data_IF_987051614963
#
_entry.id   IF_987051614963
#
_cell.length_a   1.000
_cell.length_b   1.000
_cell.length_c   1.000
_cell.angle_alpha   90.00
_cell.angle_beta   90.00
_cell.angle_gamma   90.00
#
_symmetry.space_group_name_H-M   'P 1'
#
loop_
_entity.id
_entity.type
_entity.pdbx_description
1 polymer ?
#
# COMPACT_ATOMS: atom_id res chain seq x y z
N UNK A 1 27.96 -10.18 12.92
CA UNK A 1 27.30 -10.37 11.23
C UNK A 1 25.95 -10.08 11.08
N UNK A 2 24.80 -10.17 12.23
CA UNK A 2 23.24 -9.76 12.00
C UNK A 2 23.57 -8.59 12.00
N UNK A 3 24.00 -7.80 13.39
CA UNK A 3 23.87 -6.73 13.45
C UNK A 3 24.26 -5.28 12.35
N UNK A 4 25.38 -5.99 11.69
CA UNK A 4 26.26 -5.29 10.65
C UNK A 4 25.40 -5.37 9.30
N UNK A 5 25.05 -6.17 9.08
CA UNK A 5 24.18 -6.67 7.82
C UNK A 5 22.78 -5.98 7.91
N UNK A 6 22.27 -5.49 9.12
CA UNK A 6 20.99 -4.56 9.26
C UNK A 6 21.51 -2.86 9.34
N UNK A 7 22.72 -3.01 9.85
CA UNK A 7 23.63 -1.56 9.95
C UNK A 7 23.76 -0.95 8.44
N UNK A 8 24.27 -2.09 7.66
CA UNK A 8 24.20 -1.88 5.74
C UNK A 8 23.20 -1.98 5.32
N UNK A 9 21.97 -1.73 6.40
CA UNK A 9 20.78 -1.35 4.98
C UNK A 9 19.61 -2.91 4.61
N UNK A 10 20.50 -3.96 5.10
CA UNK A 10 19.64 -5.34 5.16
C UNK A 10 18.19 -5.18 5.22
N UNK A 11 17.18 -5.83 4.78
CA UNK A 11 15.79 -5.75 5.23
C UNK A 11 15.66 -7.21 5.95
N UNK A 12 15.07 -6.42 7.57
CA UNK A 12 14.94 -7.50 8.60
C UNK A 12 13.83 -8.15 7.93
N UNK A 13 13.09 -7.94 7.75
CA UNK A 13 11.40 -8.24 7.16
C UNK A 13 11.57 -9.18 5.81
N UNK A 14 12.40 -9.32 5.54
CA UNK A 14 12.75 -9.93 4.41
C UNK A 14 12.50 -11.81 4.57
N UNK A 15 11.87 -12.22 3.66
CA UNK A 15 11.24 -13.90 3.69
C UNK A 15 11.90 -14.34 2.72
N UNK A 16 12.49 -15.72 3.02
CA UNK A 16 13.08 -17.26 2.29
C UNK A 16 11.83 -17.17 1.52
N UNK A 17 12.83 -17.76 0.39
CA UNK A 17 11.85 -18.07 -1.04
C UNK A 17 10.68 -19.49 -0.86
N UNK A 18 9.46 -19.39 -0.70
CA UNK A 18 8.66 -20.86 -0.68
C UNK A 18 8.93 -22.32 -1.30
N UNK A 19 8.79 -22.57 0.15
CA UNK A 19 9.90 -24.17 -0.54
C UNK A 19 8.15 -25.11 -0.05
N UNK A 20 8.33 -26.74 -0.44
CA UNK A 20 6.86 -27.32 0.17
C UNK A 20 6.74 -27.39 1.91
N UNK A 21 8.07 -27.38 2.86
CA UNK A 21 7.43 -27.05 3.67
C UNK A 21 6.73 -25.79 4.10
N UNK A 22 7.27 -24.84 3.56
CA UNK A 22 7.20 -23.64 4.02
C UNK A 22 6.41 -22.07 2.83
N UNK A 23 5.16 -22.87 2.54
CA UNK A 23 4.41 -22.33 1.12
C UNK A 23 4.94 -20.78 1.08
N UNK A 24 4.66 -20.20 2.04
CA UNK A 24 5.32 -18.38 2.01
C UNK A 24 6.57 -18.08 2.51
N UNK A 25 7.14 -18.89 3.00
CA UNK A 25 8.52 -18.76 3.53
C UNK A 25 8.62 -18.18 4.54
N UNK A 26 9.76 -17.97 5.44
CA UNK A 26 10.00 -17.40 6.81
C UNK A 26 11.07 -16.49 6.70
N UNK A 27 10.51 -15.71 7.63
CA UNK A 27 11.63 -14.42 7.93
C UNK A 27 12.40 -14.99 8.77
N UNK A 28 13.59 -13.90 8.90
CA UNK A 28 14.57 -14.17 9.90
C UNK A 28 14.47 -14.42 11.32
N UNK A 29 13.52 -13.67 11.54
CA UNK A 29 13.42 -13.73 12.88
C UNK A 29 12.62 -14.81 13.37
N UNK A 30 11.79 -15.64 12.79
CA UNK A 30 10.97 -16.75 13.09
C UNK A 30 11.93 -17.81 12.83
N UNK A 31 13.31 -17.80 11.91
CA UNK A 31 14.19 -19.14 11.67
C UNK A 31 14.83 -18.69 13.66
N UNK A 32 15.17 -17.87 13.89
CA UNK A 32 16.29 -17.52 15.03
C UNK A 32 14.86 -18.03 16.06
N UNK A 33 13.57 -17.78 15.96
CA UNK A 33 12.63 -18.12 17.29
C UNK A 33 12.84 -19.56 17.36
N UNK A 34 13.01 -20.30 16.11
CA UNK A 34 12.88 -21.47 15.60
C UNK A 34 14.20 -22.23 16.27
N UNK A 35 15.41 -21.76 16.06
CA UNK A 35 16.62 -22.06 16.64
C UNK A 35 16.65 -21.85 18.01
N UNK A 36 15.39 -21.07 18.65
CA UNK A 36 15.80 -20.97 20.15
C UNK A 36 16.39 -19.44 20.38
N UNK A 37 16.97 -18.97 19.98
CA UNK A 37 17.54 -17.41 20.35
C UNK A 37 16.55 -16.27 19.93
N UNK A 38 15.57 -16.14 21.14
CA UNK A 38 14.74 -15.22 21.44
C UNK A 38 15.04 -13.85 21.39
N UNK A 39 16.15 -13.91 21.86
CA UNK A 39 16.52 -11.96 22.01
C UNK A 39 17.06 -11.64 20.37
N UNK A 40 17.55 -12.51 19.58
CA UNK A 40 17.75 -11.79 18.32
C UNK A 40 16.79 -12.22 17.46
N UNK A 41 16.00 -13.27 17.44
CA UNK A 41 13.82 -12.97 17.11
C UNK A 41 13.34 -11.52 17.50
N UNK A 42 13.59 -11.74 18.97
CA UNK A 42 13.16 -10.37 19.12
C UNK A 42 13.75 -8.93 18.71
N UNK A 43 14.89 -9.02 18.22
CA UNK A 43 15.64 -7.98 18.06
C UNK A 43 15.72 -8.00 15.96
N UNK A 44 15.14 -8.76 15.69
CA UNK A 44 14.54 -8.79 13.94
C UNK A 44 12.97 -8.20 14.23
N UNK A 45 12.20 -8.62 15.03
CA UNK A 45 10.72 -8.39 14.75
C UNK A 45 11.13 -6.98 15.09
N UNK A 46 11.69 -6.68 15.85
CA UNK A 46 11.43 -5.08 16.34
C UNK A 46 11.98 -4.07 15.20
N UNK A 47 12.91 -4.34 14.66
CA UNK A 47 13.65 -3.85 13.41
C UNK A 47 12.34 -3.94 12.19
N UNK A 48 12.14 -5.24 11.96
CA UNK A 48 11.19 -5.32 10.68
C UNK A 48 9.66 -4.56 11.00
N UNK A 49 9.26 -4.30 12.00
CA UNK A 49 8.33 -3.19 12.42
C UNK A 49 8.25 -2.20 12.46
N UNK A 50 9.51 -1.41 12.99
CA UNK A 50 10.16 0.07 12.84
C UNK A 50 10.37 0.24 11.53
N UNK A 51 11.31 -0.39 10.67
CA UNK A 51 11.52 -0.57 9.32
C UNK A 51 10.19 0.05 8.56
N UNK A 52 9.00 -1.13 8.92
CA UNK A 52 8.26 -1.11 7.83
C UNK A 52 7.03 0.12 8.43
N UNK A 53 7.06 0.43 9.58
CA UNK A 53 6.46 2.18 9.59
C UNK A 53 7.24 3.22 8.99
N UNK A 54 8.29 2.56 9.46
CA UNK A 54 9.14 3.90 8.64
C UNK A 54 9.19 3.88 7.15
N UNK A 55 9.07 3.12 6.08
CA UNK A 55 8.45 3.03 4.84
C UNK A 55 6.85 3.40 4.90
N UNK A 56 6.01 3.43 5.58
CA UNK A 56 4.44 3.66 5.83
C UNK A 56 4.27 5.55 5.99
N UNK A 57 5.23 5.85 7.11
CA UNK A 57 4.99 6.85 7.15
C UNK A 57 5.96 7.92 5.95
N UNK A 58 6.57 7.36 5.55
CA UNK A 58 7.24 8.43 4.28
C UNK A 58 6.12 8.69 3.35
N UNK A 59 5.78 7.18 2.56
CA UNK A 59 4.48 7.24 1.62
C UNK A 59 3.28 8.04 2.27
N UNK A 60 3.09 8.39 3.51
CA UNK A 60 2.27 9.34 4.09
C UNK A 60 2.26 10.94 4.12
N UNK A 61 3.84 10.83 4.27
CA UNK A 61 4.28 11.99 4.15
C UNK A 61 4.50 13.03 3.46
N UNK A 62 4.40 12.40 2.08
CA UNK A 62 4.24 12.82 0.85
C UNK A 62 2.08 13.91 0.75
N UNK A 63 1.65 13.45 1.55
CA UNK A 63 0.17 13.24 1.56
C UNK A 63 -0.91 14.18 2.72
N UNK A 64 -0.05 14.39 3.96
CA UNK A 64 -0.56 15.04 4.84
C UNK A 64 0.53 15.19 6.02
N UNK A 65 0.71 16.38 5.81
CA UNK A 65 1.43 16.55 7.45
C UNK A 65 0.49 16.86 8.63
N UNK A 66 0.50 15.85 9.97
CA UNK A 66 -0.24 15.83 10.95
C UNK A 66 1.06 16.06 12.15
N UNK A 67 1.54 17.35 13.14
CA UNK A 67 2.28 18.17 13.49
C UNK A 67 2.75 17.23 14.95
N UNK A 68 1.54 16.52 15.38
CA UNK A 68 0.95 16.37 16.70
C UNK A 68 1.84 14.98 17.72
N UNK A 69 2.45 14.18 16.49
CA UNK A 69 2.86 12.83 16.78
C UNK A 69 4.35 13.50 18.01
N UNK A 70 4.99 14.48 17.00
CA UNK A 70 6.28 14.32 17.34
C UNK A 70 6.27 14.50 18.95
N UNK A 71 5.57 15.19 19.49
CA UNK A 71 5.51 15.82 20.80
C UNK A 71 5.65 15.05 22.29
N UNK A 72 4.34 13.90 21.42
CA UNK A 72 4.44 12.71 22.90
C UNK A 72 5.84 11.85 23.00
N UNK A 73 6.12 11.74 22.12
CA UNK A 73 7.57 11.02 21.96
C UNK A 73 8.63 12.27 22.77
N UNK A 74 8.87 13.45 22.87
CA UNK A 74 9.17 14.06 23.46
C UNK A 74 9.25 14.12 24.94
N UNK A 75 7.86 13.97 25.63
CA UNK A 75 7.51 13.91 26.91
C UNK A 75 7.78 12.76 27.68
N UNK A 76 8.11 11.67 27.26
CA UNK A 76 8.08 10.46 27.99
C UNK A 76 9.74 10.29 28.08
N UNK A 77 10.64 11.02 27.46
CA UNK A 77 12.13 10.81 27.41
C UNK A 77 12.65 11.63 28.84
N UNK A 78 11.52 12.60 28.92
CA UNK A 78 12.27 13.74 29.44
C UNK A 78 12.06 13.08 31.50
N UNK A 79 11.37 11.51 31.60
CA UNK A 79 11.37 11.01 32.67
C UNK A 79 12.50 10.29 33.22
N UNK A 80 13.57 9.90 32.45
CA UNK A 80 14.37 8.75 32.40
C UNK A 80 15.42 9.56 33.20
N UNK A 81 15.65 10.36 33.73
CA UNK A 81 16.89 10.60 34.17
C UNK A 81 17.04 10.60 35.50
N UNK A 82 17.05 9.49 35.77
CA UNK A 82 17.28 9.30 37.71
C UNK A 82 17.86 7.74 37.85
N UNK A 83 18.99 7.45 37.62
CA UNK A 83 19.59 6.48 38.39
C UNK A 83 20.85 6.28 37.94
N UNK A 84 22.18 7.02 38.73
CA UNK A 84 23.50 6.40 38.22
C UNK A 84 23.51 5.37 39.16
N UNK A 85 24.13 3.93 38.78
CA UNK A 85 24.52 2.69 39.16
C UNK A 85 23.11 1.59 39.06
N UNK A 86 23.27 1.21 37.48
CA UNK A 86 22.11 -0.12 37.11
C UNK A 86 23.35 -1.56 36.85
N UNK A 87 22.86 -2.46 37.88
CA UNK A 87 23.89 -3.32 37.34
C UNK A 87 23.33 -3.81 35.92
N UNK A 88 23.95 -4.84 35.09
CA UNK A 88 23.94 -5.21 33.82
C UNK A 88 22.56 -5.70 33.44
N UNK A 89 21.92 -6.44 34.32
CA UNK A 89 20.46 -7.18 34.54
C UNK A 89 19.28 -5.79 34.28
N UNK A 90 19.34 -4.79 34.72
CA UNK A 90 18.53 -4.41 34.56
C UNK A 90 18.54 -2.91 33.77
N UNK A 91 19.98 -2.90 32.70
CA UNK A 91 20.41 -2.03 31.87
C UNK A 91 19.20 -2.97 30.77
N UNK A 92 19.51 -4.34 30.34
CA UNK A 92 18.97 -4.97 29.23
C UNK A 92 17.41 -5.21 29.66
N UNK A 93 16.92 -5.32 30.73
CA UNK A 93 15.69 -5.20 30.76
C UNK A 93 15.21 -3.84 30.77
N UNK A 94 15.70 -2.77 30.62
CA UNK A 94 15.00 -1.28 30.23
C UNK A 94 15.23 -1.10 28.46
N UNK A 95 16.34 -1.59 27.77
CA UNK A 95 16.01 -2.00 26.65
C UNK A 95 15.09 -3.18 25.79
N UNK A 96 15.15 -3.85 26.23
CA UNK A 96 13.71 -4.74 26.24
C UNK A 96 12.15 -4.48 26.30
N UNK A 97 12.01 -3.38 27.61
CA UNK A 97 11.29 -2.99 27.83
C UNK A 97 11.00 -1.66 26.57
N UNK A 98 11.88 -1.11 26.23
CA UNK A 98 11.96 -0.32 25.15
C UNK A 98 11.39 -0.65 23.58
N UNK A 99 12.05 -1.87 23.89
CA UNK A 99 11.68 -2.98 22.24
C UNK A 99 10.18 -2.84 22.16
N UNK A 100 9.66 -3.42 23.39
CA UNK A 100 8.54 -3.96 23.51
C UNK A 100 7.36 -2.65 22.98
N UNK A 101 7.75 -1.15 23.68
CA UNK A 101 6.87 -0.14 23.55
C UNK A 101 6.84 0.34 21.84
N UNK A 102 8.04 -0.20 21.18
CA UNK A 102 8.45 0.27 19.80
C UNK A 102 7.61 -0.67 19.25
N UNK A 103 7.87 -2.10 19.47
CA UNK A 103 6.89 -2.95 18.39
C UNK A 103 5.49 -2.97 18.46
N UNK A 104 4.98 -2.59 19.64
CA UNK A 104 3.44 -2.86 19.91
C UNK A 104 3.12 -1.13 19.11
N UNK A 105 3.55 -0.02 19.61
CA UNK A 105 3.60 1.83 18.65
C UNK A 105 3.43 1.30 17.11
N UNK A 106 4.51 0.83 17.03
CA UNK A 106 4.58 0.42 15.31
C UNK A 106 3.58 -0.61 14.64
N UNK A 107 3.55 -1.77 15.47
CA UNK A 107 2.03 -2.68 15.21
C UNK A 107 0.61 -1.77 14.76
N UNK A 108 0.50 -0.88 15.90
CA UNK A 108 -0.56 -0.04 16.17
C UNK A 108 -0.89 0.84 15.21
N UNK A 109 0.45 1.32 14.81
CA UNK A 109 0.01 2.47 13.77
C UNK A 109 0.09 1.65 12.34
N UNK A 110 1.07 0.51 12.02
CA UNK A 110 0.58 -0.11 10.97
C UNK A 110 -1.16 -0.64 10.66
N UNK A 111 -1.36 -1.35 11.61
CA UNK A 111 -2.45 -1.89 11.77
C UNK A 111 -3.99 -0.40 11.23
N UNK A 112 -3.61 0.45 12.31
CA UNK A 112 -4.21 1.93 11.91
C UNK A 112 -4.25 2.06 10.21
N UNK A 113 -3.01 2.51 9.88
CA UNK A 113 -2.72 2.89 8.73
C UNK A 113 -3.56 2.10 7.82
N UNK A 114 -3.44 0.67 7.68
CA UNK A 114 -4.33 -0.36 6.51
C UNK A 114 -5.67 -0.46 6.94
N UNK A 115 -5.91 -0.21 8.29
CA UNK A 115 -7.24 -0.05 8.70
C UNK A 115 -7.96 1.08 7.48
N UNK A 116 -7.04 2.13 7.61
CA UNK A 116 -8.43 3.70 7.11
C UNK A 116 -7.79 3.75 5.22
N UNK A 117 -6.51 2.93 4.86
CA UNK A 117 -6.46 2.75 3.66
C UNK A 117 -7.89 1.76 3.05
N UNK A 118 -7.75 0.87 3.58
CA UNK A 118 -8.91 -0.52 3.13
C UNK A 118 -10.43 0.33 3.14
N UNK A 119 -10.51 1.14 4.49
CA UNK A 119 -11.95 2.06 4.10
C UNK A 119 -11.78 3.16 2.85
N UNK A 120 -10.58 3.87 2.98
CA UNK A 120 -10.77 4.46 2.11
C UNK A 120 -10.57 3.97 0.50
N UNK A 121 -10.76 3.19 0.27
CA UNK A 121 -10.34 1.89 -1.16
C UNK A 121 -12.05 1.42 -1.18
N UNK A 122 -12.81 1.18 0.35
CA UNK A 122 -13.82 0.80 0.13
C UNK A 122 -15.03 1.87 -0.39
N UNK A 123 -14.74 3.01 0.09
CA UNK A 123 -15.40 4.22 -0.07
C UNK A 123 -15.40 4.56 -1.55
N UNK A 124 -14.51 4.55 -2.00
CA UNK A 124 -13.70 4.76 -3.51
C UNK A 124 -14.30 3.96 -4.56
N UNK A 125 -14.58 2.35 -3.97
CA UNK A 125 -15.61 1.67 -4.73
C UNK A 125 -16.96 2.00 -4.47
N UNK A 126 -17.35 2.45 -3.54
CA UNK A 126 -18.77 2.58 -3.19
C UNK A 126 -19.16 3.93 -4.42
N UNK A 127 -18.23 5.24 -3.97
CA UNK A 127 -18.44 6.04 -4.99
C UNK A 127 -18.22 6.00 -6.54
N UNK A 128 -17.67 5.04 -7.15
CA UNK A 128 -17.12 4.72 -8.58
C UNK A 128 -19.00 3.74 -8.80
N UNK A 129 -19.18 3.06 -7.91
CA UNK A 129 -20.49 2.27 -8.16
C UNK A 129 -21.44 2.81 -7.82
N UNK A 130 -21.88 3.29 -7.01
CA UNK A 130 -22.60 5.22 -7.16
C UNK A 130 -22.58 6.09 -8.35
N UNK A 131 -21.14 6.25 -9.02
CA UNK A 131 -21.04 7.07 -9.87
C UNK A 131 -21.77 6.45 -11.47
N UNK A 132 -21.18 5.15 -11.22
CA UNK A 132 -21.39 4.48 -12.67
C UNK A 132 -23.24 3.79 -12.54
N UNK A 133 -23.96 3.81 -11.24
CA UNK A 133 -25.25 3.93 -11.39
C UNK A 133 -25.93 5.21 -10.93
N UNK A 134 -25.14 6.22 -10.61
CA UNK A 134 -25.62 7.53 -10.62
C UNK A 134 -25.93 8.63 -11.88
N UNK A 135 -26.82 7.84 -12.48
CA UNK A 135 -28.01 9.20 -13.36
C UNK A 135 -29.45 8.95 -12.03
N UNK A 136 -29.64 9.91 -11.50
CA UNK A 136 -30.71 10.48 -10.62
C UNK A 136 -30.08 10.48 -9.01
N UNK A 137 -30.07 12.22 -8.53
CA UNK A 137 -30.76 12.59 -8.44
C UNK A 137 -31.51 11.92 -6.82
N UNK A 138 -30.85 12.28 -5.92
CA UNK A 138 -31.50 12.49 -4.56
C UNK A 138 -30.30 12.48 -3.53
N UNK A 139 -29.82 13.80 -3.88
CA UNK A 139 -28.83 14.22 -2.38
C UNK A 139 -29.62 15.96 -2.24
N UNK A 140 -30.69 15.64 -1.37
CA UNK A 140 -31.16 16.70 -0.76
C UNK A 140 -30.32 17.62 0.26
N UNK A 141 -29.58 18.96 -0.22
CA UNK A 141 -29.69 19.70 0.96
C UNK A 141 -29.63 20.27 2.01
N UNK A 142 -29.27 20.44 2.89
CA UNK A 142 -29.81 20.74 3.93
C UNK A 142 -30.57 22.11 4.38
N UNK A 143 -30.49 22.68 3.30
CA UNK A 143 -30.73 24.13 3.15
C UNK A 143 -32.45 24.23 2.65
N UNK A 144 -32.50 23.44 2.09
CA UNK A 144 -34.51 22.82 1.13
C UNK A 144 -35.28 22.75 2.19
N UNK A 145 -35.36 23.01 3.62
CA UNK A 145 -36.44 22.74 4.06
C UNK A 145 -36.79 24.19 4.82
N UNK A 146 -36.23 24.94 4.70
CA UNK A 146 -37.38 26.34 5.46
C UNK A 146 -37.62 26.90 4.25
N UNK A 147 -37.74 26.88 2.88
CA UNK A 147 -38.42 27.12 1.52
C UNK A 147 -40.15 26.35 1.23
N UNK A 148 -39.76 25.26 1.98
CA UNK A 148 -41.65 24.09 1.92
C UNK A 148 -42.36 24.92 3.03
N UNK A 149 -41.92 25.34 4.08
CA UNK A 149 -42.56 26.22 5.21
C UNK A 149 -43.66 26.75 4.38
N UNK A 150 -43.10 28.16 4.14
CA UNK A 150 -43.98 29.33 3.09
C UNK A 150 -44.74 28.40 2.33
N UNK A 151 -44.61 27.73 1.51
CA UNK A 151 -45.55 26.92 0.31
C UNK A 151 -46.76 26.62 0.93
N UNK A 152 -46.49 25.68 2.19
CA UNK A 152 -47.86 24.71 2.21
C UNK A 152 -48.98 25.67 2.84
N UNK A 153 -48.96 27.48 2.58
CA UNK A 153 -50.21 28.16 3.05
C UNK A 153 -51.26 28.13 2.54
N UNK A 154 -50.70 27.84 0.65
CA UNK A 154 -51.49 28.00 -0.30
C UNK A 154 -52.18 27.06 -1.24
N UNK A 155 -52.23 25.81 -0.28
CA UNK A 155 -52.50 24.70 -0.45
C UNK A 155 -53.87 24.35 -1.00
N UNK A 156 -54.89 24.56 -1.10
CA UNK A 156 -56.06 24.16 -1.01
C UNK A 156 -57.28 24.51 -2.12
N UNK A 157 -56.40 24.74 -3.19
CA UNK A 157 -57.04 24.76 -4.50
C UNK A 157 -56.82 23.47 -5.12
N UNK A 158 -55.34 22.74 -4.83
CA UNK A 158 -54.80 21.32 -5.71
C UNK A 158 -54.66 20.12 -6.15
N UNK A 159 -56.18 19.94 -5.71
CA UNK A 159 -56.72 18.06 -5.91
C UNK A 159 -56.41 17.56 -6.74
N UNK A 160 -56.16 18.45 -7.41
CA UNK A 160 -55.86 18.09 -9.52
C UNK A 160 -54.52 17.85 -10.11
N UNK A 161 -54.17 18.78 -9.29
CA UNK A 161 -52.31 18.62 -9.71
C UNK A 161 -51.85 17.48 -8.70
N UNK A 162 -52.03 17.28 -7.50
CA UNK A 162 -51.35 15.72 -6.76
C UNK A 162 -51.86 14.85 -7.43
N UNK A 163 -53.27 14.69 -8.29
CA UNK A 163 -53.67 13.65 -9.29
C UNK A 163 -52.56 13.27 -10.21
N UNK A 164 -52.77 14.14 -10.62
CA UNK A 164 -51.42 14.51 -12.14
C UNK A 164 -49.82 14.33 -11.52
N UNK A 165 -49.81 14.75 -10.63
CA UNK A 165 -48.17 14.04 -9.82
C UNK A 165 -48.17 12.75 -9.52
N UNK A 166 -49.32 12.64 -9.14
CA UNK A 166 -49.13 11.01 -8.15
C UNK A 166 -48.90 9.84 -9.95
N UNK A 167 -50.08 10.39 -10.42
CA UNK A 167 -49.79 9.28 -11.72
C UNK A 167 -48.75 9.57 -12.79
N UNK A 168 -47.49 10.46 -12.88
CA UNK A 168 -46.30 10.38 -13.31
C UNK A 168 -45.66 10.41 -12.58
N UNK A 169 -45.95 9.45 -11.17
CA UNK A 169 -44.90 9.21 -10.22
C UNK A 169 -44.69 7.50 -10.82
N UNK A 170 -46.60 7.04 -10.46
CA UNK A 170 -46.63 5.87 -11.11
C UNK A 170 -46.54 5.64 -12.31
N UNK A 171 -46.63 5.82 -13.24
CA UNK A 171 -45.81 5.60 -14.28
C UNK A 171 -44.68 5.39 -14.66
N UNK A 172 -43.83 6.40 -13.90
CA UNK A 172 -42.54 6.32 -14.15
C UNK A 172 -41.75 5.05 -13.20
N UNK A 173 -42.02 4.91 -12.39
CA UNK A 173 -42.03 3.68 -11.36
C UNK A 173 -42.11 2.56 -11.92
N UNK A 174 -43.86 2.12 -12.63
CA UNK A 174 -43.84 1.29 -13.74
C UNK A 174 -42.74 1.04 -14.50
N UNK A 175 -42.32 2.37 -15.32
CA UNK A 175 -41.27 1.83 -16.50
C UNK A 175 -40.23 1.19 -15.83
N UNK A 176 -39.35 1.97 -14.59
CA UNK A 176 -38.57 1.32 -14.06
C UNK A 176 -38.37 -0.23 -13.40
N UNK A 177 -39.62 -0.78 -12.43
CA UNK A 177 -40.00 -1.42 -12.06
C UNK A 177 -39.54 -3.12 -13.90
N UNK A 178 -40.42 -2.65 -14.47
CA UNK A 178 -40.48 -3.42 -15.88
C UNK A 178 -38.72 -3.83 -16.68
N UNK A 179 -38.28 -2.17 -16.50
CA UNK A 179 -37.00 -2.06 -17.42
C UNK A 179 -35.68 -2.76 -16.39
N UNK A 180 -35.65 -2.94 -14.74
CA UNK A 180 -35.24 -3.49 -14.15
C UNK A 180 -35.41 -5.36 -14.07
N UNK A 181 -36.74 -5.87 -14.30
CA UNK A 181 -37.33 -6.85 -14.30
C UNK A 181 -36.77 -7.41 -15.82
N UNK A 182 -36.50 -6.86 -16.58
CA UNK A 182 -36.25 -7.42 -17.74
C UNK A 182 -34.74 -7.46 -17.69
N UNK A 183 -33.72 -6.95 -17.45
CA UNK A 183 -32.37 -6.67 -17.13
C UNK A 183 -32.08 -8.32 -16.26
N UNK A 184 -32.77 -8.22 -14.88
CA UNK A 184 -32.27 -9.75 -14.22
C UNK A 184 -32.49 -11.18 -14.84
N UNK A 185 -33.53 -10.77 -15.97
CA UNK A 185 -33.93 -11.98 -16.95
C UNK A 185 -33.33 -12.20 -17.92
N UNK A 186 -32.84 -10.75 -18.71
CA UNK A 186 -31.92 -10.96 -19.46
C UNK A 186 -30.28 -11.37 -19.06
N UNK A 187 -29.72 -11.37 -17.71
CA UNK A 187 -28.70 -11.16 -17.41
C UNK A 187 -29.06 -12.96 -16.99
N UNK A 188 -30.28 -14.07 -16.57
CA UNK A 188 -30.34 -15.07 -16.49
C UNK A 188 -30.21 -15.76 -17.69
N UNK A 189 -30.80 -15.35 -18.76
CA UNK A 189 -30.43 -15.71 -20.09
C UNK A 189 -29.08 -15.71 -20.87
N UNK A 190 -28.63 -14.64 -20.86
CA UNK A 190 -27.52 -14.84 -21.02
C UNK A 190 -26.12 -15.93 -20.67
N UNK A 191 -26.64 -15.94 -18.60
CA UNK A 191 -25.79 -16.70 -18.35
C UNK A 191 -25.77 -18.55 -18.91
N UNK A 192 -27.27 -18.85 -19.03
CA UNK A 192 -27.63 -19.91 -19.86
C UNK A 192 -26.93 -20.11 -20.75
N UNK A 193 -27.43 -19.10 -21.70
CA UNK A 193 -26.68 -19.53 -23.55
C UNK A 193 -25.11 -19.30 -23.69
N UNK A 194 -24.31 -18.61 -22.42
CA UNK A 194 -22.56 -18.95 -21.99
C UNK A 194 -22.77 -20.14 -21.93
N UNK A 195 -23.31 -20.89 -21.14
CA UNK A 195 -22.96 -22.40 -20.72
C UNK A 195 -23.49 -23.42 -21.72
N UNK A 196 -24.88 -22.76 -22.15
CA UNK A 196 -24.89 -24.14 -23.79
C UNK A 196 -24.00 -23.73 -24.79
N UNK A 197 -23.27 -22.67 -24.77
CA UNK A 197 -22.27 -22.71 -25.97
C UNK A 197 -20.70 -23.06 -25.37
N UNK A 198 -20.64 -22.75 -24.27
CA UNK A 198 -19.35 -23.78 -23.26
C UNK A 198 -19.54 -25.32 -23.83
N UNK A 199 -21.02 -25.86 -22.90
CA UNK A 199 -20.90 -26.91 -23.11
C UNK A 199 -20.49 -27.47 -24.94
N UNK A 200 -20.98 -27.00 -25.80
CA UNK A 200 -21.01 -27.30 -27.27
C UNK A 200 -19.58 -27.23 -27.49
N UNK A 201 -18.57 -26.31 -27.44
CA UNK A 201 -17.35 -26.37 -27.73
C UNK A 201 -16.88 -27.72 -26.62
N UNK A 202 -16.78 -27.71 -25.50
CA UNK A 202 -16.62 -29.17 -24.78
C UNK A 202 -17.09 -30.54 -25.00
N UNK A 203 -18.08 -30.22 -25.43
CA UNK A 203 -18.42 -31.88 -26.35
C UNK A 203 -17.79 -32.40 -27.49
N UNK A 204 -17.33 -31.03 -28.24
CA UNK A 204 -16.39 -31.31 -29.59
C UNK A 204 -15.09 -31.72 -29.29
N UNK A 205 -14.64 -31.04 -27.75
CA UNK A 205 -13.34 -31.23 -27.68
C UNK A 205 -12.98 -32.48 -27.46
N UNK A 206 -14.02 -33.09 -26.33
CA UNK A 206 -13.95 -34.57 -25.58
C UNK A 206 -13.86 -35.10 -27.21
N UNK A 207 -14.64 -35.72 -28.21
CA UNK A 207 -14.21 -36.35 -29.20
C UNK A 207 -12.38 -36.26 -30.02
N UNK A 208 -12.22 -34.61 -30.50
CA UNK A 208 -10.73 -34.40 -30.43
C UNK A 208 -9.63 -34.88 -29.37
N UNK A 209 -10.01 -34.73 -28.29
CA UNK A 209 -9.26 -34.85 -27.13
C UNK A 209 -8.91 -37.23 -26.91
N UNK A 210 -10.33 -37.98 -27.38
CA UNK A 210 -10.25 -39.32 -27.46
C UNK A 210 -9.44 -39.62 -28.52
N UNK A 211 -9.83 -38.79 -29.95
CA UNK A 211 -8.61 -39.23 -30.97
C UNK A 211 -7.28 -38.84 -30.65
N UNK A 212 -6.81 -37.92 -30.04
CA UNK A 212 -5.22 -37.58 -29.90
C UNK A 212 -4.68 -38.53 -28.70
N UNK A 213 -5.53 -38.71 -27.62
CA UNK A 213 -5.06 -39.95 -27.31
C UNK A 213 -4.93 -41.47 -27.96
N UNK A 214 -5.88 -41.50 -28.56
CA UNK A 214 -5.76 -42.87 -29.35
C UNK A 214 -4.61 -43.49 -30.45
N UNK A 215 -4.14 -41.54 -30.81
CA UNK A 215 -3.56 -41.23 -32.06
C UNK A 215 -1.79 -41.92 -31.19
N UNK A 216 -2.09 -41.15 -30.03
CA UNK A 216 -0.63 -41.47 -28.84
C UNK A 216 -0.60 -42.59 -28.90
N UNK A 217 -1.91 -42.94 -28.55
CA UNK A 217 -1.31 -44.97 -28.16
C UNK A 217 -0.78 -46.13 -29.04
N UNK A 218 -1.84 -45.55 -30.14
CA UNK A 218 -0.94 -46.51 -31.41
C UNK A 218 0.51 -45.81 -31.74
N UNK A 219 0.70 -44.44 -31.68
CA UNK A 219 2.03 -44.44 -32.37
C UNK A 219 2.97 -44.80 -30.89
N UNK A 220 2.79 -44.93 -29.55
CA UNK A 220 3.38 -45.71 -29.01
C UNK A 220 3.55 -47.37 -28.56
N UNK A 221 2.44 -47.92 -29.49
CA UNK A 221 2.53 -48.78 -30.05
C UNK A 221 3.09 -49.45 -31.00
N UNK A 222 3.38 -48.45 -32.12
CA UNK A 222 4.21 -48.79 -33.40
C UNK A 222 5.63 -48.51 -33.23
N UNK A 223 5.75 -47.70 -31.82
CA UNK A 223 7.65 -47.26 -31.96
C UNK A 223 8.26 -47.95 -31.14
N UNK A 224 7.21 -48.91 -30.37
CA UNK A 224 8.34 -49.65 -29.45
C UNK A 224 9.42 -48.59 -28.94
N UNK A 225 9.31 -47.37 -28.14
CA UNK A 225 10.12 -46.81 -27.24
C UNK A 225 9.64 -45.49 -26.32
N UNK A 226 9.69 -44.96 -25.32
CA UNK A 226 9.71 -44.15 -24.46
C UNK A 226 9.87 -42.61 -25.32
N UNK A 227 8.49 -41.87 -25.32
CA UNK A 227 8.92 -40.28 -25.63
C UNK A 227 7.41 -40.01 -25.93
N UNK A 228 6.75 -39.10 -25.13
CA UNK A 228 6.19 -37.62 -25.29
C UNK A 228 6.43 -37.12 -23.74
N UNK A 229 6.92 -36.27 -23.11
CA UNK A 229 7.24 -35.23 -22.11
C UNK A 229 6.31 -33.96 -22.53
N UNK A 230 5.34 -34.10 -21.42
CA UNK A 230 5.08 -32.59 -21.14
C UNK A 230 3.54 -31.88 -21.67
N UNK A 231 2.40 -32.72 -21.18
CA UNK A 231 1.02 -31.59 -21.59
C UNK A 231 0.83 -30.92 -20.13
N UNK A 232 1.08 -30.31 -19.23
CA UNK A 232 0.49 -29.81 -18.26
C UNK A 232 -0.62 -28.72 -18.47
N UNK A 233 -1.76 -29.24 -18.27
CA UNK A 233 -2.97 -27.90 -18.76
C UNK A 233 -2.67 -27.24 -17.14
N UNK A 234 -2.45 -26.41 -17.61
CA UNK A 234 -3.02 -24.96 -16.62
C UNK A 234 -4.26 -24.41 -16.79
N UNK A 235 -5.13 -25.15 -16.08
CA UNK A 235 -6.19 -24.29 -16.32
C UNK A 235 -6.49 -23.67 -15.07
N UNK A 236 -5.68 -22.16 -15.06
CA UNK A 236 -6.88 -20.99 -14.60
C UNK A 236 -7.73 -20.22 -15.50
N UNK A 237 -8.72 -20.84 -15.03
CA UNK A 237 -10.26 -20.09 -15.19
C UNK A 237 -10.36 -19.11 -14.16
N UNK A 238 -9.89 -17.92 -14.37
CA UNK A 238 -10.96 -16.69 -13.98
C UNK A 238 -12.09 -16.69 -13.37
N UNK A 239 -12.46 -15.98 -12.40
CA UNK A 239 -12.97 -15.26 -11.96
C UNK A 239 -12.29 -14.56 -10.46
N UNK A 240 -12.04 -13.22 -10.80
CA UNK A 240 -11.47 -12.31 -10.46
C UNK A 240 -12.21 -11.39 -9.21
N UNK A 241 -13.57 -11.46 -9.55
CA UNK A 241 -14.73 -10.25 -8.84
C UNK A 241 -15.21 -10.57 -8.21
N UNK A 242 -15.08 -12.07 -7.28
CA UNK A 242 -15.62 -12.19 -6.06
C UNK A 242 -14.23 -12.57 -4.89
N UNK A 243 -13.72 -13.30 -5.58
CA UNK A 243 -12.52 -13.32 -4.71
C UNK A 243 -11.20 -12.72 -4.07
N UNK A 244 -11.39 -11.28 -4.89
CA UNK A 244 -10.74 -10.50 -4.58
C UNK A 244 -11.12 -9.61 -3.41
N UNK A 245 -12.44 -9.83 -2.81
CA UNK A 245 -12.57 -9.43 -1.21
C UNK A 245 -12.20 -10.55 0.04
N UNK A 246 -12.42 -11.83 -0.75
CA UNK A 246 -12.14 -12.84 0.21
C UNK A 246 -10.41 -13.16 0.11
N UNK A 247 -9.92 -12.49 -1.12
CA UNK A 247 -8.45 -12.59 -1.04
C UNK A 247 -8.25 -11.48 0.03
N UNK A 248 -8.71 -10.87 0.01
CA UNK A 248 -8.33 -9.26 1.01
C UNK A 248 -8.65 -9.24 2.20
N UNK A 249 -9.30 -10.33 2.45
CA UNK A 249 -9.85 -10.28 4.32
C UNK A 249 -8.84 -11.16 4.61
N UNK A 250 -8.51 -12.64 3.56
CA UNK A 250 -7.32 -13.28 3.67
C UNK A 250 -5.94 -12.99 4.34
N UNK A 251 -5.21 -11.96 2.93
CA UNK A 251 -4.49 -11.00 2.94
C UNK A 251 -4.25 -9.86 4.81
N UNK A 252 -5.23 -9.42 4.67
CA UNK A 252 -5.84 -8.66 5.67
C UNK A 252 -5.19 -9.23 6.88
N UNK A 253 -6.21 -10.23 7.17
CA UNK A 253 -5.75 -11.20 8.30
C UNK A 253 -4.55 -12.07 8.72
N UNK A 254 -3.93 -12.00 7.52
CA UNK A 254 -1.81 -12.48 7.32
C UNK A 254 -1.15 -11.35 7.61
N UNK A 255 -1.51 -10.54 7.47
CA UNK A 255 -1.01 -9.41 8.07
C UNK A 255 -0.89 -8.92 9.27
N UNK A 256 -1.87 -8.95 10.03
CA UNK A 256 -2.55 -8.56 11.21
C UNK A 256 -1.80 -9.58 12.38
N UNK A 257 -2.02 -11.20 11.61
CA UNK A 257 -1.16 -12.75 12.03
C UNK A 257 -0.08 -12.09 12.21
N UNK A 258 0.49 -11.93 11.11
CA UNK A 258 2.28 -11.42 11.21
C UNK A 258 2.91 -10.29 12.00
N UNK A 259 2.13 -9.18 12.16
CA UNK A 259 1.90 -8.24 13.40
C UNK A 259 2.49 -8.72 14.57
N UNK A 260 1.17 -9.27 14.92
CA UNK A 260 0.95 -9.93 16.49
C UNK A 260 1.75 -10.70 16.83
N UNK A 261 2.15 -12.19 15.72
CA UNK A 261 3.29 -12.74 15.55
C UNK A 261 4.73 -12.32 16.13
N UNK A 262 5.00 -11.40 15.05
CA UNK A 262 6.47 -10.19 15.51
C UNK A 262 6.51 -10.07 16.90
N UNK A 263 5.18 -9.11 17.28
CA UNK A 263 5.15 -8.56 18.83
C UNK A 263 5.12 -9.55 20.00
N UNK A 264 4.54 -10.60 19.76
CA UNK A 264 4.78 -11.91 20.66
C UNK A 264 6.31 -12.42 20.80
N UNK A 265 7.04 -12.63 19.70
CA UNK A 265 7.96 -12.65 19.80
C UNK A 265 8.73 -11.73 20.23
N UNK A 266 9.16 -10.06 20.47
CA UNK A 266 9.50 -9.19 21.36
C UNK A 266 8.82 -9.50 22.62
N UNK A 267 7.76 -9.40 22.99
CA UNK A 267 7.34 -10.16 24.18
C UNK A 267 8.07 -11.46 24.73
N UNK A 268 8.20 -12.72 23.87
CA UNK A 268 8.55 -13.50 24.44
C UNK A 268 10.46 -13.57 24.82
N UNK A 269 10.90 -12.42 24.17
CA UNK A 269 12.11 -11.94 24.87
C UNK A 269 12.51 -11.45 25.84
N UNK A 270 11.46 -10.77 26.57
CA UNK A 270 11.41 -10.06 27.82
C UNK A 270 10.99 -11.05 29.31
N UNK A 271 10.32 -12.53 28.62
CA UNK A 271 10.13 -13.37 29.56
C UNK A 271 11.83 -13.64 30.51
N UNK A 272 12.58 -13.54 29.54
CA UNK A 272 13.64 -14.84 29.74
C UNK A 272 15.38 -13.81 30.36
N UNK A 273 15.76 -13.91 30.76
CA UNK A 273 16.92 -13.20 31.83
C UNK A 273 18.25 -13.29 30.32
N UNK A 274 18.51 -14.66 29.85
CA UNK A 274 19.40 -14.99 28.84
C UNK A 274 19.01 -14.29 26.88
N UNK A 275 17.70 -14.11 27.05
CA UNK A 275 17.40 -13.57 25.69
C UNK A 275 17.31 -11.77 25.80
N UNK A 276 17.14 -11.43 27.19
CA UNK A 276 17.58 -9.90 27.19
C UNK A 276 18.73 -9.45 27.57
N UNK A 277 19.83 -10.27 27.67
CA UNK A 277 21.20 -10.12 27.38
C UNK A 277 21.50 -10.51 26.05
N UNK A 278 21.08 -11.08 25.20
CA UNK A 278 21.44 -11.43 24.12
C UNK A 278 20.58 -10.23 22.98
N UNK A 279 20.12 -9.72 23.09
CA UNK A 279 18.97 -8.58 22.60
C UNK A 279 20.18 -7.06 22.90
N UNK A 280 20.35 -7.25 24.28
CA UNK A 280 21.56 -6.29 24.02
C UNK A 280 22.63 -5.63 24.08
N UNK A 281 23.57 -7.42 23.57
CA UNK A 281 24.48 -7.56 23.17
C UNK A 281 24.42 -7.20 21.49
N UNK A 282 23.52 -7.43 20.72
CA UNK A 282 22.72 -7.23 19.30
C UNK A 282 22.60 -5.92 19.06
N UNK A 283 21.90 -5.34 20.08
CA UNK A 283 21.65 -3.85 20.13
C UNK A 283 22.84 -2.89 20.06
N UNK A 284 23.99 -3.12 20.85
CA UNK A 284 24.95 -2.46 20.95
C UNK A 284 26.50 -2.50 19.69
N UNK A 285 26.58 -3.98 19.36
CA UNK A 285 26.96 -4.35 18.32
C UNK A 285 26.41 -4.01 16.95
N UNK A 286 24.89 -3.30 16.63
CA UNK A 286 24.53 -2.79 15.93
C UNK A 286 24.60 -1.45 15.60
N UNK A 287 24.70 -0.59 17.53
CA UNK A 287 25.46 0.93 17.27
C UNK A 287 26.73 0.76 16.92
N UNK A 288 27.25 0.04 17.51
CA UNK A 288 29.08 0.43 16.60
C UNK A 288 29.04 0.21 15.33
N UNK A 289 28.46 -0.64 14.78
CA UNK A 289 28.59 -1.38 13.01
C UNK A 289 27.94 -0.19 12.52
N UNK A 290 26.76 0.68 13.24
CA UNK A 290 25.87 2.02 12.41
C UNK A 290 27.29 2.97 12.09
N UNK A 291 28.06 3.44 13.31
CA UNK A 291 28.88 4.59 13.65
C UNK A 291 29.87 4.00 12.58
N UNK A 292 30.42 3.56 12.37
CA UNK A 292 31.37 2.42 10.84
C UNK A 292 30.79 2.87 9.77
N UNK A 293 29.81 2.24 9.56
CA UNK A 293 28.65 2.42 8.36
C UNK A 293 28.58 4.11 8.20
N UNK A 294 28.30 4.96 9.09
CA UNK A 294 28.26 6.15 8.53
C UNK A 294 29.06 6.90 8.01
N UNK A 295 30.33 6.80 8.69
CA UNK A 295 31.55 6.91 8.60
C UNK A 295 32.57 6.88 7.45
N UNK A 296 32.24 5.11 7.35
CA UNK A 296 32.43 5.39 5.89
C UNK A 296 31.59 6.05 4.41
N UNK A 297 30.40 5.88 5.03
CA UNK A 297 29.23 7.01 3.99
C UNK A 297 29.59 8.26 3.87
N UNK A 298 30.64 9.23 4.89
CA UNK A 298 31.14 10.10 5.24
C UNK A 298 32.67 10.19 4.09
N UNK A 299 33.24 9.49 4.22
CA UNK A 299 34.62 9.18 3.82
C UNK A 299 34.50 9.06 2.48
N UNK A 300 33.41 8.04 1.79
CA UNK A 300 33.22 8.28 0.29
C UNK A 300 32.89 9.31 -0.39
N UNK A 301 31.44 9.81 0.59
CA UNK A 301 31.54 11.44 -0.23
C UNK A 301 32.55 12.30 0.06
N UNK A 302 33.53 12.29 0.84
CA UNK A 302 34.65 13.41 1.10
C UNK A 302 35.69 12.78 0.14
N UNK A 303 35.74 11.45 -0.51
CA UNK A 303 36.86 11.33 -1.65
C UNK A 303 37.07 12.21 -2.74
N UNK A 304 37.74 12.63 -2.97
CA UNK A 304 38.14 14.19 -4.19
C UNK A 304 37.08 13.96 -5.25
N UNK A 305 36.93 12.75 -5.96
CA UNK A 305 36.18 12.63 -7.54
C UNK A 305 34.70 12.93 -7.30
N UNK A 306 33.87 12.42 -5.94
CA UNK A 306 32.56 13.08 -5.06
C UNK A 306 32.63 14.39 -5.21
N UNK A 307 33.57 14.91 -4.62
CA UNK A 307 33.89 16.21 -3.95
C UNK A 307 33.83 17.13 -5.25
N UNK A 308 34.70 16.84 -6.34
CA UNK A 308 35.02 17.47 -7.68
C UNK A 308 33.46 17.72 -8.83
N UNK A 309 32.56 16.73 -8.46
CA UNK A 309 31.41 16.41 -9.20
C UNK A 309 30.48 16.87 -8.15
N UNK A 310 30.47 16.88 -7.36
CA UNK A 310 29.69 18.71 -6.05
C UNK A 310 30.03 19.69 -6.74
N UNK A 311 31.05 20.14 -6.60
CA UNK A 311 31.61 21.08 -7.47
C UNK A 311 31.35 21.76 -8.75
N UNK A 312 31.59 20.83 -9.79
CA UNK A 312 30.69 20.60 -11.08
C UNK A 312 29.57 21.18 -10.98
N UNK A 313 28.45 20.05 -10.16
CA UNK A 313 27.39 20.98 -10.31
C UNK A 313 26.97 22.07 -9.52
N UNK A 314 27.50 22.65 -8.58
CA UNK A 314 27.64 23.76 -8.01
C UNK A 314 27.78 24.62 -9.08
N UNK A 315 28.52 24.90 -9.93
CA UNK A 315 29.32 25.89 -10.74
C UNK A 315 28.34 25.74 -11.76
N UNK A 316 27.57 24.55 -12.42
CA UNK A 316 26.69 24.94 -13.44
C UNK A 316 25.10 24.87 -12.85
N UNK A 317 24.54 25.21 -11.30
CA UNK A 317 23.73 25.64 -10.97
C UNK A 317 23.57 27.41 -11.07
N UNK A 318 25.02 27.63 -10.51
CA UNK A 318 25.25 29.39 -10.28
C UNK A 318 25.45 29.59 -11.91
N UNK A 319 25.76 28.97 -12.94
CA UNK A 319 25.87 29.17 -14.13
C UNK A 319 24.39 29.83 -14.69
N UNK A 320 23.54 29.14 -14.39
CA UNK A 320 21.99 29.17 -14.48
C UNK A 320 21.16 29.98 -13.95
N UNK A 321 21.96 30.34 -12.77
CA UNK A 321 21.45 31.32 -12.12
C UNK A 321 21.76 32.86 -12.47
N UNK A 322 22.57 33.17 -12.85
CA UNK A 322 23.22 34.30 -13.25
C UNK A 322 23.09 34.34 -14.50
N UNK A 323 22.37 33.58 -15.59
CA UNK A 323 22.05 33.71 -17.00
C UNK A 323 20.80 34.39 -16.82
N UNK A 324 19.87 34.44 -15.79
CA UNK A 324 18.65 34.86 -15.69
C UNK A 324 18.88 36.33 -15.42
N UNK A 325 20.14 36.68 -14.96
CA UNK A 325 20.67 38.28 -14.49
C UNK A 325 20.66 38.93 -16.13
N UNK A 326 21.50 38.30 -16.86
CA UNK A 326 22.18 39.12 -18.06
C UNK A 326 20.85 39.18 -18.90
N UNK A 327 20.00 38.42 -18.88
CA UNK A 327 18.88 38.82 -20.10
C UNK A 327 17.95 39.49 -19.39
N UNK A 328 17.69 39.82 -18.22
CA UNK A 328 16.93 41.35 -17.64
C UNK A 328 18.05 43.00 -17.67
N UNK A 329 18.79 42.55 -18.30
CA UNK A 329 19.77 44.29 -18.54
C UNK A 329 19.90 44.54 -20.43
N UNK A 330 19.56 43.56 -21.02
CA UNK A 330 19.74 43.72 -22.57
C UNK A 330 17.88 44.50 -23.03
N UNK A 331 16.85 44.44 -22.33
CA UNK A 331 15.26 44.74 -22.22
C UNK A 331 15.33 46.21 -22.34
N UNK A 332 16.37 46.74 -21.55
CA UNK A 332 16.25 48.61 -21.59
C UNK A 332 17.10 48.54 -22.05
N UNK A 333 17.74 48.67 -23.55
CA UNK A 333 18.25 49.11 -24.40
C UNK A 333 17.55 49.52 -25.55
N UNK A 334 16.39 49.32 -25.46
CA UNK A 334 16.18 48.88 -26.63
C UNK A 334 14.95 50.22 -27.15
N UNK A 335 14.78 50.96 -25.71
CA UNK A 335 13.50 52.27 -25.88
C UNK A 335 14.18 53.35 -26.06
N UNK A 336 15.23 53.80 -26.13
CA UNK A 336 15.07 55.28 -26.57
C UNK A 336 16.03 55.94 -27.66
N UNK A 337 15.64 55.51 -28.78
CA UNK A 337 16.15 55.84 -29.87
C UNK A 337 14.78 55.60 -31.08
N UNK A 338 13.59 56.21 -30.77
CA UNK A 338 13.00 56.96 -31.90
C UNK A 338 12.39 57.88 -31.11
N UNK A 339 12.31 59.65 -31.74
CA UNK A 339 12.24 59.98 -32.99
C UNK A 339 12.79 61.20 -32.75
N UNK A 340 13.56 61.74 -33.47
CA UNK A 340 13.94 63.80 -34.03
C UNK A 340 14.42 63.61 -34.80
N UNK A 341 14.19 64.11 -36.13
CA UNK A 341 14.70 64.77 -36.70
C UNK A 341 13.74 65.26 -37.97
N UNK A 342 13.60 66.55 -38.17
CA UNK A 342 13.67 67.66 -39.02
C UNK A 342 12.63 67.60 -40.48
N UNK A 343 11.84 68.00 -40.51
CA UNK A 343 11.29 69.04 -41.52
C UNK A 343 11.94 69.47 -42.74
N UNK A 344 11.60 68.97 -43.84
CA UNK A 344 12.24 70.60 -44.60
C UNK A 344 10.34 71.30 -45.44
N UNK A 345 10.09 72.71 -45.72
CA UNK A 345 9.36 73.32 -46.58
C UNK A 345 10.19 73.88 -47.74
N UNK A 346 9.44 73.67 -48.92
CA UNK A 346 8.34 74.84 -49.16
C UNK A 346 6.76 74.29 -49.49
#
# INVERSE_FOLDING_TARGET
MVASLIASGASAGAVTDPSSRDPVGKTAASIASSCGHKGLAGYLSEVALTSHLSSLTLEQSELSKGTADVEAERTISSISNTSATINEDQRSLKDTLAAVRNAAQAAARIQSAFRAHSFRKRQLRESVVSATTSGDEYGVLSNDIHGLSAASKLAFRNTRDYNSAALAIQKKYRGWKGRKDFLAFRQKVVKIQAHVRGYQVRKQYKVCWAVGILEKVVLRWRRRGVGLRGFRHDIESIDESEDEDILKVFRKQKVDAALDEAVSRVLSMVESPGARQQYHRILEKYRQAKVICTELVIDVINTKPVRDLVKISARKLAELEGADSETASTAHGYMSNMENDDIPVP
#
